data_IF_335653786877
#
_entry.id   IF_335653786877
#
_cell.length_a   1.000
_cell.length_b   1.000
_cell.length_c   1.000
_cell.angle_alpha   90.00
_cell.angle_beta   90.00
_cell.angle_gamma   90.00
#
_symmetry.space_group_name_H-M   'P 1'
#
loop_
_entity.id
_entity.type
_entity.pdbx_description
1 polymer ?
#
# COMPACT_ATOMS: atom_id res chain seq x y z
N UNK A 1 -43.84 13.80 -42.96
CA UNK A 1 -43.77 12.69 -41.88
C UNK A 1 -42.73 12.07 -42.41
N UNK A 2 -41.33 12.14 -41.87
CA UNK A 2 -39.66 11.68 -42.82
C UNK A 2 -40.74 9.59 -42.23
N UNK A 3 -39.59 8.95 -42.68
CA UNK A 3 -39.65 7.62 -42.49
C UNK A 3 -38.22 7.36 -41.45
N UNK A 4 -37.97 6.84 -40.31
CA UNK A 4 -36.90 6.47 -39.54
C UNK A 4 -36.25 5.39 -39.91
N UNK A 5 -36.06 5.08 -41.27
CA UNK A 5 -35.13 3.76 -41.55
C UNK A 5 -33.25 3.52 -41.26
N UNK A 6 -33.02 3.64 -40.02
CA UNK A 6 -31.76 2.71 -40.53
C UNK A 6 -31.27 2.01 -39.25
N UNK A 7 -31.24 0.70 -38.83
CA UNK A 7 -30.35 0.02 -37.62
C UNK A 7 -29.15 0.37 -37.83
N UNK A 8 -28.45 1.59 -37.66
CA UNK A 8 -27.06 1.65 -37.61
C UNK A 8 -26.78 0.56 -36.10
N UNK A 9 -26.44 -0.71 -36.64
CA UNK A 9 -25.59 -1.72 -35.58
C UNK A 9 -24.29 -0.46 -35.71
N UNK A 10 -23.27 -0.08 -34.64
CA UNK A 10 -22.57 0.43 -34.21
C UNK A 10 -21.60 -1.04 -33.98
N UNK A 11 -21.27 -1.49 -34.98
CA UNK A 11 -20.49 -2.95 -34.66
C UNK A 11 -18.79 -2.25 -34.15
N UNK A 12 -18.80 -2.37 -32.80
CA UNK A 12 -17.01 -1.80 -32.68
C UNK A 12 -16.24 -2.45 -33.30
N UNK A 13 -15.05 -2.77 -33.58
CA UNK A 13 -14.56 -3.45 -34.01
C UNK A 13 -13.45 -3.94 -32.91
N UNK A 14 -13.28 -5.43 -32.60
CA UNK A 14 -12.56 -5.43 -31.53
C UNK A 14 -11.47 -5.09 -31.03
N UNK A 15 -10.81 -4.84 -31.58
CA UNK A 15 -9.62 -3.79 -31.34
C UNK A 15 -9.50 -2.47 -31.17
N UNK A 16 -10.79 -1.95 -31.32
CA UNK A 16 -11.20 -0.80 -30.48
C UNK A 16 -11.49 -0.76 -28.94
N UNK A 17 -12.39 -2.16 -28.64
CA UNK A 17 -12.80 -2.29 -27.58
C UNK A 17 -11.73 -3.22 -26.54
N UNK A 18 -11.05 -3.74 -26.81
CA UNK A 18 -9.96 -3.92 -26.38
C UNK A 18 -8.90 -2.69 -26.22
N UNK A 19 -8.82 -1.50 -27.07
CA UNK A 19 -7.62 -0.52 -26.86
C UNK A 19 -8.60 0.08 -25.17
N UNK A 20 -9.95 0.64 -25.32
CA UNK A 20 -10.49 1.26 -24.27
C UNK A 20 -10.58 0.24 -23.31
N UNK A 21 -10.66 -1.34 -23.34
CA UNK A 21 -10.43 -1.48 -21.69
C UNK A 21 -9.15 -1.90 -21.12
N UNK A 22 -7.98 -1.47 -22.51
CA UNK A 22 -6.74 -1.30 -22.04
C UNK A 22 -6.22 -0.16 -20.52
N UNK A 23 -7.02 1.32 -21.61
CA UNK A 23 -6.73 2.99 -21.24
C UNK A 23 -7.37 2.91 -19.62
N UNK A 24 -8.58 1.90 -19.49
CA UNK A 24 -9.02 2.06 -18.31
C UNK A 24 -8.37 1.00 -17.42
N UNK A 25 -7.50 0.13 -17.45
CA UNK A 25 -6.63 -0.55 -16.48
C UNK A 25 -5.38 0.23 -16.19
N UNK A 26 -5.16 0.69 -17.29
CA UNK A 26 -3.75 0.86 -17.42
C UNK A 26 -3.87 2.33 -16.24
N UNK A 27 -4.45 3.65 -16.05
CA UNK A 27 -5.15 4.13 -15.40
C UNK A 27 -5.51 3.97 -13.31
N UNK A 28 -5.85 2.20 -13.58
CA UNK A 28 -5.82 1.94 -12.07
C UNK A 28 -4.57 1.95 -11.62
N UNK A 29 -3.83 0.99 -12.54
CA UNK A 29 -2.38 0.03 -12.69
C UNK A 29 -1.42 1.15 -11.87
N UNK A 30 -1.61 2.38 -12.58
CA UNK A 30 -0.50 3.26 -12.57
C UNK A 30 -0.55 3.68 -10.71
N UNK A 31 -1.89 4.18 -10.17
CA UNK A 31 -1.90 4.10 -8.59
C UNK A 31 -1.34 3.28 -7.28
N UNK A 32 -1.74 2.27 -8.12
CA UNK A 32 -1.55 0.78 -7.32
C UNK A 32 -0.28 0.72 -6.87
N UNK A 33 0.11 1.02 -8.25
CA UNK A 33 2.10 1.21 -8.61
C UNK A 33 3.02 2.25 -7.72
N UNK A 34 2.21 3.44 -7.76
CA UNK A 34 2.45 4.29 -6.99
C UNK A 34 2.28 4.02 -4.81
N UNK A 35 1.38 3.69 -4.86
CA UNK A 35 0.95 3.48 -3.18
C UNK A 35 1.90 1.95 -2.83
N UNK A 36 2.11 0.95 -3.68
CA UNK A 36 3.03 0.19 -3.55
C UNK A 36 4.41 0.38 -3.28
N UNK A 37 5.04 1.13 -4.47
CA UNK A 37 6.41 2.06 -4.06
C UNK A 37 6.56 2.92 -2.92
N UNK A 38 5.22 3.65 -2.11
CA UNK A 38 5.35 4.13 -1.06
C UNK A 38 5.48 3.08 0.24
N UNK A 39 4.66 2.45 0.38
CA UNK A 39 5.22 1.06 0.83
C UNK A 39 6.22 0.67 0.96
N UNK A 40 6.63 0.11 -0.18
CA UNK A 40 8.07 -0.61 -0.44
C UNK A 40 9.07 0.13 0.12
N UNK A 41 9.46 1.92 -0.20
CA UNK A 41 10.52 2.53 0.44
C UNK A 41 10.40 3.01 1.69
N UNK A 42 8.81 3.15 2.22
CA UNK A 42 8.55 3.33 3.69
C UNK A 42 8.73 2.05 4.96
N UNK A 43 8.53 0.83 4.46
CA UNK A 43 9.17 0.25 5.31
C UNK A 43 10.92 -0.80 4.96
N UNK A 44 10.90 -0.69 3.75
CA UNK A 44 12.61 -0.68 3.14
C UNK A 44 13.65 0.03 4.48
N UNK A 45 12.85 1.49 4.64
CA UNK A 45 13.71 2.30 5.49
C UNK A 45 13.61 1.78 6.92
N UNK A 46 12.27 1.40 7.06
CA UNK A 46 12.39 1.12 8.77
C UNK A 46 13.00 -0.14 9.39
N UNK A 47 12.99 -0.85 7.98
CA UNK A 47 13.85 -2.37 8.24
C UNK A 47 15.62 -2.45 8.00
N UNK A 48 15.73 -0.91 7.41
CA UNK A 48 17.29 -1.01 7.53
C UNK A 48 17.57 -0.60 8.07
N UNK A 49 16.98 0.72 9.17
CA UNK A 49 17.49 1.93 10.16
C UNK A 49 17.42 0.28 11.62
N UNK A 50 15.98 -0.69 11.38
CA UNK A 50 16.09 -1.43 12.34
C UNK A 50 17.25 -2.73 12.30
N UNK A 51 17.50 -2.94 11.57
CA UNK A 51 18.24 -4.16 10.93
C UNK A 51 19.80 -3.61 11.61
N UNK A 52 20.38 -2.35 11.07
CA UNK A 52 21.64 -1.62 11.29
C UNK A 52 21.14 -1.37 13.14
N UNK A 53 20.59 -1.00 13.42
CA UNK A 53 20.21 -0.88 15.35
C UNK A 53 20.63 -2.15 15.81
N UNK A 54 19.84 -3.15 15.73
CA UNK A 54 20.03 -4.63 15.94
C UNK A 54 21.69 -4.80 15.79
N UNK A 55 22.16 -4.82 14.68
CA UNK A 55 23.67 -4.96 14.35
C UNK A 55 24.77 -4.26 15.17
N UNK A 56 24.18 -3.10 15.53
CA UNK A 56 25.23 -2.65 16.29
C UNK A 56 24.95 -3.08 17.57
N UNK A 57 23.96 -3.19 18.37
CA UNK A 57 23.90 -4.03 19.66
C UNK A 57 24.90 -5.34 19.62
N UNK A 58 24.65 -6.34 18.20
CA UNK A 58 25.27 -7.61 18.34
C UNK A 58 26.99 -7.04 18.29
N UNK A 59 27.37 -6.08 17.63
CA UNK A 59 28.96 -6.18 17.63
C UNK A 59 29.18 -5.51 18.98
N UNK A 60 28.42 -4.32 19.76
CA UNK A 60 28.65 -4.17 21.25
C UNK A 60 28.73 -4.95 21.92
N UNK A 61 27.70 -5.99 22.25
CA UNK A 61 27.89 -7.92 22.78
C UNK A 61 28.88 -8.24 22.90
N UNK A 62 29.88 -8.50 21.82
CA UNK A 62 30.81 -8.66 20.73
C UNK A 62 32.28 -8.50 21.63
N UNK A 63 32.00 -7.20 21.43
CA UNK A 63 33.40 -6.05 21.73
C UNK A 63 33.66 -5.91 23.32
N UNK A 64 32.52 -6.17 24.19
CA UNK A 64 31.97 -6.14 25.67
C UNK A 64 31.77 -4.74 25.94
N UNK A 65 31.43 -4.18 25.06
CA UNK A 65 30.75 -2.52 25.23
C UNK A 65 29.78 -2.30 25.80
N UNK A 66 29.29 -1.25 26.73
CA UNK A 66 27.84 -1.87 26.49
C UNK A 66 26.95 -1.50 25.99
N UNK A 67 25.58 -1.61 25.56
CA UNK A 67 24.99 -1.67 24.85
C UNK A 67 24.26 -0.27 24.82
N UNK A 68 24.64 0.63 24.27
CA UNK A 68 23.68 1.44 23.48
C UNK A 68 22.57 0.69 22.59
N UNK A 69 21.22 0.92 23.71
CA UNK A 69 20.41 0.48 22.74
C UNK A 69 19.40 1.35 21.59
N UNK A 70 18.55 1.61 21.11
CA UNK A 70 18.05 1.85 19.52
C UNK A 70 17.91 3.64 20.19
N UNK A 71 19.10 4.15 19.40
CA UNK A 71 19.49 5.78 19.28
C UNK A 71 18.36 6.32 19.54
N UNK A 72 17.94 7.32 19.61
CA UNK A 72 16.55 8.17 19.61
C UNK A 72 16.38 8.76 18.41
N UNK A 73 17.01 9.25 17.68
CA UNK A 73 17.44 9.41 16.43
C UNK A 73 16.79 8.74 15.27
N UNK A 74 16.90 7.02 15.77
CA UNK A 74 16.69 6.17 14.77
C UNK A 74 15.09 5.93 15.12
N UNK A 75 14.69 6.03 16.12
CA UNK A 75 13.49 5.90 16.53
C UNK A 75 12.60 7.24 15.29
N UNK A 76 12.62 8.57 15.76
CA UNK A 76 12.65 9.27 14.75
C UNK A 76 12.50 9.65 13.56
N UNK A 77 13.61 8.76 13.26
CA UNK A 77 13.20 8.84 11.30
C UNK A 77 12.94 7.77 10.88
N UNK A 78 12.45 6.61 11.80
CA UNK A 78 11.43 5.13 11.59
C UNK A 78 10.24 5.92 11.55
N UNK A 79 9.89 6.38 12.80
CA UNK A 79 7.78 7.40 12.76
C UNK A 79 7.87 8.22 11.78
N UNK A 80 8.71 8.75 11.65
CA UNK A 80 8.65 9.81 10.39
C UNK A 80 8.42 9.04 8.97
N UNK A 81 8.85 8.65 8.97
CA UNK A 81 9.01 7.41 7.38
C UNK A 81 7.43 6.58 7.35
N UNK A 82 7.20 6.05 8.65
CA UNK A 82 6.09 5.27 8.33
C UNK A 82 4.86 5.85 8.35
N UNK A 83 5.03 7.52 9.34
CA UNK A 83 3.86 8.46 8.48
C UNK A 83 3.55 9.31 7.45
N UNK A 84 4.95 9.26 6.69
CA UNK A 84 5.06 10.10 4.97
C UNK A 84 4.29 8.51 4.68
N UNK A 85 4.94 7.57 4.46
CA UNK A 85 4.33 6.46 4.70
C UNK A 85 2.37 6.41 4.67
N UNK A 86 2.08 6.10 5.00
CA UNK A 86 0.66 6.33 5.89
C UNK A 86 -0.20 7.41 5.08
N UNK A 87 0.17 8.56 5.07
CA UNK A 87 -0.09 9.87 4.55
C UNK A 87 -0.29 9.46 2.66
N UNK A 88 0.81 8.65 2.17
CA UNK A 88 0.69 8.34 1.20
C UNK A 88 -0.80 7.70 0.92
N UNK A 89 -0.63 6.44 1.58
CA UNK A 89 -1.90 5.30 1.54
C UNK A 89 -3.07 6.03 1.36
N UNK A 90 -3.96 6.98 2.86
CA UNK A 90 -4.49 7.47 2.62
C UNK A 90 -4.92 8.60 1.28
N UNK A 91 -4.19 9.26 0.74
CA UNK A 91 -4.36 10.11 -0.54
C UNK A 91 -4.75 9.60 -1.44
N UNK A 92 -4.08 7.77 -1.53
CA UNK A 92 -4.18 7.40 -2.77
C UNK A 92 -5.73 6.82 -3.22
N UNK A 93 -5.96 5.54 -1.44
CA UNK A 93 -7.73 5.37 -1.19
C UNK A 93 -8.70 6.44 -1.44
N UNK A 94 -7.81 7.89 -0.44
CA UNK A 94 -9.09 9.09 -1.27
C UNK A 94 -9.51 8.97 -2.49
N UNK A 95 -8.48 9.06 -3.29
CA UNK A 95 -8.40 9.10 -4.40
C UNK A 95 -9.61 7.84 -5.75
N UNK A 96 -9.17 6.71 -5.12
CA UNK A 96 -9.90 5.35 -5.35
C UNK A 96 -11.44 5.54 -5.50
N UNK A 97 -11.58 6.25 -4.09
CA UNK A 97 -13.18 6.36 -3.80
C UNK A 97 -13.43 7.14 -4.77
N UNK A 98 -13.18 7.83 -5.32
CA UNK A 98 -13.85 9.21 -6.49
C UNK A 98 -13.80 8.38 -7.54
N UNK A 99 -12.70 7.55 -7.51
CA UNK A 99 -12.85 7.34 -9.29
C UNK A 99 -14.32 5.83 -9.60
N UNK A 100 -14.20 4.77 -8.05
CA UNK A 100 -15.17 4.03 -8.10
C UNK A 100 -16.38 4.55 -7.45
N UNK A 101 -16.66 6.03 -7.43
CA UNK A 101 -18.21 6.35 -6.88
C UNK A 101 -19.10 5.89 -7.69
N UNK A 102 -19.27 5.94 -8.59
CA UNK A 102 -20.52 4.82 -9.06
C UNK A 102 -20.72 3.61 -9.23
N UNK A 103 -19.29 2.91 -9.22
CA UNK A 103 -19.11 1.11 -8.78
C UNK A 103 -19.98 0.87 -7.35
N UNK A 104 -19.64 2.10 -6.22
CA UNK A 104 -19.87 1.90 -5.28
C UNK A 104 -21.65 1.94 -4.52
N UNK A 105 -21.84 3.46 -5.59
CA UNK A 105 -23.38 3.85 -5.84
C UNK A 105 -24.39 2.20 -6.24
N UNK A 106 -24.36 1.73 -7.71
CA UNK A 106 -24.48 0.68 -8.38
C UNK A 106 -24.79 -0.58 -7.06
N UNK A 107 -23.04 -1.15 -5.95
CA UNK A 107 -23.08 -1.79 -5.46
C UNK A 107 -24.04 -1.47 -4.23
N UNK A 108 -24.79 -0.44 -4.03
CA UNK A 108 -25.41 -0.02 -2.78
C UNK A 108 -26.83 -0.29 -3.30
N UNK A 109 -27.58 0.30 -4.11
CA UNK A 109 -28.43 0.22 -5.06
C UNK A 109 -29.16 -1.01 -4.73
N UNK A 110 -27.99 -2.04 -5.08
CA UNK A 110 -28.04 -3.63 -4.90
C UNK A 110 -27.95 -4.23 -3.49
N UNK A 111 -28.17 -3.32 -2.59
CA UNK A 111 -28.60 -4.03 -1.21
C UNK A 111 -27.01 -4.30 -0.58
N UNK A 112 -25.69 -3.60 -1.35
CA UNK A 112 -24.83 -4.07 -0.09
C UNK A 112 -24.49 -2.75 1.10
N UNK A 113 -24.16 -3.16 1.81
CA UNK A 113 -24.22 -2.75 3.66
C UNK A 113 -23.31 -1.62 3.24
N UNK A 114 -23.04 -1.13 4.43
CA UNK A 114 -21.77 -0.09 4.41
C UNK A 114 -20.08 -0.76 4.82
N UNK A 115 -20.80 -1.79 5.70
CA UNK A 115 -20.12 -2.94 5.82
C UNK A 115 -19.05 -3.72 4.90
N UNK A 116 -20.26 -3.82 4.34
CA UNK A 116 -19.44 -4.62 2.91
C UNK A 116 -18.42 -3.98 1.91
N UNK A 117 -19.04 -2.21 1.72
CA UNK A 117 -17.88 -1.47 1.06
C UNK A 117 -16.68 -1.35 2.18
N UNK A 118 -17.01 -1.13 3.19
CA UNK A 118 -15.64 -1.14 4.45
C UNK A 118 -14.61 -2.32 4.00
N UNK A 119 -14.94 -3.05 4.16
CA UNK A 119 -14.36 -4.50 4.09
C UNK A 119 -13.78 -4.70 2.78
N UNK A 120 -14.46 -3.95 1.65
CA UNK A 120 -13.52 -4.16 0.60
C UNK A 120 -12.37 -3.70 0.09
N UNK A 121 -12.51 -2.02 0.76
CA UNK A 121 -10.84 -1.35 1.13
C UNK A 121 -9.95 -1.29 1.96
N UNK A 122 -10.91 -2.36 2.98
CA UNK A 122 -9.97 -2.92 4.33
C UNK A 122 -8.72 -3.91 3.60
N UNK A 123 -9.92 -5.18 2.46
CA UNK A 123 -9.02 -6.36 2.34
C UNK A 123 -7.92 -5.46 1.12
N UNK A 124 -8.40 -4.35 0.50
CA UNK A 124 -7.24 -4.11 -0.91
C UNK A 124 -6.21 -3.60 0.03
N UNK A 125 -6.27 -2.48 1.44
CA UNK A 125 -4.97 -2.41 1.83
C UNK A 125 -3.78 -3.61 2.51
N UNK A 126 -4.75 -4.38 2.67
CA UNK A 126 -4.57 -5.55 3.51
C UNK A 126 -3.40 -6.00 2.45
N UNK A 127 -3.77 -6.40 1.03
CA UNK A 127 -3.33 -6.72 0.05
C UNK A 127 -1.72 -6.00 -0.22
N UNK A 128 -1.77 -4.74 -0.52
CA UNK A 128 -1.42 -3.90 -0.83
C UNK A 128 -0.04 -3.71 0.75
N UNK A 129 -0.68 -3.81 1.85
CA UNK A 129 0.38 -4.48 2.71
C UNK A 129 1.39 -5.22 3.30
N UNK A 130 0.26 -6.77 2.29
CA UNK A 130 1.17 -8.10 2.68
C UNK A 130 2.28 -7.86 1.28
N UNK A 131 2.06 -7.34 0.20
CA UNK A 131 2.71 -6.72 -1.13
C UNK A 131 4.00 -6.22 -1.05
N UNK A 132 3.84 -5.13 -0.09
CA UNK A 132 4.62 -3.90 -0.26
C UNK A 132 5.32 -4.11 1.20
N UNK A 133 4.82 -4.57 2.20
CA UNK A 133 5.67 -5.19 3.17
C UNK A 133 6.54 -6.04 3.26
N UNK A 134 5.87 -7.37 2.19
CA UNK A 134 7.19 -8.23 2.13
C UNK A 134 7.96 -7.89 0.42
N UNK A 135 8.11 -7.01 -0.07
CA UNK A 135 8.93 -6.35 -1.15
C UNK A 135 9.97 -5.22 -0.23
N UNK A 136 9.31 -4.41 0.54
CA UNK A 136 9.81 -3.53 1.54
C UNK A 136 10.88 -3.88 2.62
N UNK A 137 10.47 -5.56 3.15
CA UNK A 137 10.99 -6.30 4.07
C UNK A 137 12.62 -6.48 3.56
N UNK A 138 12.39 -7.06 2.45
CA UNK A 138 13.33 -8.01 1.52
C UNK A 138 14.83 -6.90 1.47
N UNK A 139 14.07 -5.71 0.96
CA UNK A 139 14.88 -4.75 0.23
C UNK A 139 15.57 -4.00 1.46
N UNK A 140 14.88 -3.73 2.74
CA UNK A 140 15.55 -3.26 3.62
C UNK A 140 16.41 -3.99 4.93
N UNK A 141 16.21 -5.05 4.97
CA UNK A 141 17.07 -6.27 5.06
C UNK A 141 18.34 -6.23 4.58
N UNK A 142 18.21 -6.43 2.95
CA UNK A 142 19.30 -6.86 1.97
C UNK A 142 20.45 -5.01 2.24
N UNK A 143 19.30 -3.81 2.20
CA UNK A 143 20.60 -2.55 2.42
C UNK A 143 21.18 -2.62 3.68
N UNK A 144 20.44 -3.26 4.86
CA UNK A 144 21.17 -3.39 5.97
C UNK A 144 22.42 -4.33 6.35
N UNK A 145 21.80 -5.41 5.66
CA UNK A 145 23.18 -6.40 5.16
C UNK A 145 24.25 -5.36 4.57
N UNK A 146 23.91 -5.54 3.53
CA UNK A 146 24.70 -4.58 2.61
C UNK A 146 25.84 -3.42 3.14
N UNK A 147 25.48 -2.83 3.96
CA UNK A 147 25.59 -2.09 5.03
C UNK A 147 26.73 -2.63 5.97
N UNK A 148 26.52 -3.80 6.51
CA UNK A 148 27.05 -4.29 7.69
C UNK A 148 28.36 -5.07 6.60
N UNK A 149 28.35 -5.64 5.55
CA UNK A 149 29.39 -5.96 4.80
C UNK A 149 30.09 -5.19 4.64
N UNK A 150 30.22 -4.26 4.16
CA UNK A 150 30.94 -3.17 3.52
C UNK A 150 31.73 -2.50 5.44
N UNK A 151 30.81 -3.05 6.70
CA UNK A 151 32.03 -2.45 7.26
C UNK A 151 32.61 -3.46 8.01
N UNK A 152 32.85 -4.91 7.34
CA UNK A 152 33.51 -5.89 8.17
C UNK A 152 32.59 -6.97 8.69
N UNK A 153 31.47 -7.18 9.24
CA UNK A 153 30.61 -6.81 9.97
C UNK A 153 30.01 -8.43 10.17
N UNK A 154 30.48 -8.98 9.72
CA UNK A 154 29.30 -10.57 9.07
C UNK A 154 29.13 -11.47 9.95
N UNK A 155 29.52 -11.96 10.91
CA UNK A 155 29.48 -13.31 11.73
C UNK A 155 28.00 -13.49 11.92
N UNK A 156 27.52 -12.30 12.24
CA UNK A 156 25.69 -12.48 13.24
C UNK A 156 24.80 -12.63 12.50
N UNK A 157 24.49 -12.43 11.55
CA UNK A 157 23.45 -11.74 10.74
C UNK A 157 22.24 -13.09 10.48
N UNK A 158 22.57 -14.39 10.48
CA UNK A 158 21.71 -15.48 9.98
C UNK A 158 20.56 -15.60 11.18
N UNK A 159 20.49 -15.55 12.40
CA UNK A 159 20.12 -15.87 13.46
C UNK A 159 18.59 -14.45 13.69
N UNK A 160 18.94 -13.72 13.03
CA UNK A 160 18.55 -12.54 13.77
C UNK A 160 17.07 -11.76 12.21
N UNK A 161 17.15 -12.50 11.22
CA UNK A 161 16.70 -12.29 9.84
C UNK A 161 15.66 -12.44 9.90
N UNK A 162 14.88 -13.27 10.28
CA UNK A 162 13.59 -14.16 10.65
C UNK A 162 13.01 -13.19 11.14
N UNK A 163 13.26 -12.72 12.03
CA UNK A 163 12.58 -11.54 13.15
C UNK A 163 12.43 -10.24 12.79
N UNK A 164 13.70 -10.17 12.03
CA UNK A 164 13.18 -8.84 11.42
C UNK A 164 12.39 -8.44 10.15
N UNK A 165 12.53 -9.59 9.45
CA UNK A 165 11.03 -9.42 8.43
C UNK A 165 9.90 -9.86 8.84
N UNK A 166 10.20 -10.42 9.64
CA UNK A 166 8.43 -10.69 10.25
C UNK A 166 7.85 -9.50 11.12
N UNK A 167 8.37 -8.75 11.97
CA UNK A 167 7.85 -7.50 12.38
C UNK A 167 7.78 -6.29 11.46
N UNK A 168 8.95 -6.05 10.15
CA UNK A 168 8.59 -4.89 9.82
C UNK A 168 7.17 -5.63 8.15
N UNK A 169 7.16 -6.41 7.77
CA UNK A 169 5.84 -7.56 7.54
C UNK A 169 4.48 -6.63 8.02
N UNK A 170 4.64 -6.91 9.59
CA UNK A 170 3.30 -6.79 10.74
C UNK A 170 3.05 -5.53 10.79
N UNK A 171 4.29 -4.75 10.56
CA UNK A 171 4.18 -2.93 10.59
C UNK A 171 3.80 -2.70 9.51
N UNK A 172 3.93 -3.06 8.04
CA UNK A 172 3.39 -3.11 7.07
C UNK A 172 1.72 -3.15 6.57
N UNK A 173 1.17 -4.22 7.31
CA UNK A 173 0.15 -4.59 7.27
C UNK A 173 -0.75 -3.78 8.20
N UNK A 174 -0.50 -3.43 9.69
CA UNK A 174 -1.01 -2.83 10.82
C UNK A 174 -0.97 -1.52 9.61
N UNK A 175 -0.15 -0.55 9.30
CA UNK A 175 0.29 0.25 8.77
C UNK A 175 -0.94 0.74 7.47
N UNK A 176 -0.89 -0.22 6.49
CA UNK A 176 -1.60 -0.36 5.56
C UNK A 176 -3.18 0.03 5.91
N UNK A 177 -3.92 -1.14 6.59
CA UNK A 177 -5.16 -1.52 7.07
C UNK A 177 -5.38 -0.10 7.88
N UNK A 178 -4.94 0.63 8.81
CA UNK A 178 -4.53 1.79 9.67
C UNK A 178 -5.02 2.48 9.03
N UNK A 179 -3.90 3.04 7.90
CA UNK A 179 -4.34 4.20 7.05
C UNK A 179 -5.88 4.35 6.11
N UNK A 180 -6.06 2.56 6.05
CA UNK A 180 -7.26 2.64 5.17
C UNK A 180 -8.48 2.84 5.90
N UNK A 181 -8.13 2.99 7.33
CA UNK A 181 -9.78 2.83 8.26
C UNK A 181 -10.59 4.19 7.86
N UNK A 182 -10.06 5.39 7.53
CA UNK A 182 -10.53 6.63 7.30
C UNK A 182 -11.27 6.36 6.24
N UNK A 183 -10.36 6.41 4.61
CA UNK A 183 -10.90 6.38 3.32
C UNK A 183 -12.58 5.12 3.23
N UNK A 184 -11.69 4.35 3.92
CA UNK A 184 -12.79 3.12 3.72
C UNK A 184 -14.23 3.38 4.55
N UNK A 185 -14.54 4.11 5.45
CA UNK A 185 -15.55 4.52 6.87
C UNK A 185 -16.23 5.87 5.17
N UNK A 186 -15.17 6.51 4.81
CA UNK A 186 -16.06 7.59 4.04
C UNK A 186 -16.75 7.29 2.74
N UNK A 187 -16.20 6.08 2.04
CA UNK A 187 -16.21 5.31 0.97
C UNK A 187 -17.97 4.81 1.24
N UNK A 188 -17.63 4.01 2.99
CA UNK A 188 -18.91 3.15 2.85
C UNK A 188 -19.81 4.20 3.35
N UNK A 189 -19.77 5.60 3.52
CA UNK A 189 -20.92 6.52 3.96
C UNK A 189 -21.39 7.35 2.75
N UNK A 190 -20.91 6.73 1.09
CA UNK A 190 -21.82 7.41 0.05
C UNK A 190 -23.35 7.41 -0.09
N UNK A 191 -23.91 8.09 -0.38
CA UNK A 191 -25.34 8.22 -0.38
C UNK A 191 -25.57 7.87 -2.24
N UNK A 192 -26.04 6.58 -2.40
CA UNK A 192 -26.39 5.86 -3.21
C UNK A 192 -26.86 6.84 -4.58
N UNK A 193 -27.95 7.75 -3.90
CA UNK A 193 -28.77 8.58 -4.97
C UNK A 193 -27.50 10.08 -5.60
N UNK A 194 -27.07 10.17 -4.96
CA UNK A 194 -25.86 11.46 -5.72
C UNK A 194 -24.73 10.61 -6.54
N UNK A 195 -24.24 9.33 -6.13
CA UNK A 195 -23.54 8.50 -7.16
C UNK A 195 -24.32 8.16 -8.41
N UNK A 196 -25.78 7.68 -8.64
CA UNK A 196 -26.31 8.06 -9.83
C UNK A 196 -26.55 9.33 -10.06
N UNK A 197 -26.99 10.00 -9.32
CA UNK A 197 -27.18 11.53 -10.28
C UNK A 197 -25.86 12.46 -10.85
N UNK A 198 -25.01 12.06 -10.99
CA UNK A 198 -23.68 12.40 -11.74
C UNK A 198 -23.37 11.99 -13.48
N UNK A 199 -24.60 11.93 -14.07
CA UNK A 199 -25.02 12.30 -14.63
C UNK A 199 -26.00 12.91 -15.97
N UNK A 200 -26.96 13.72 -15.16
CA UNK A 200 -28.01 14.76 -15.54
C UNK A 200 -27.06 15.71 -15.73
#
# INVERSE_FOLDING_TARGET
>A
MPRLNEKRKVIFPVSEAIRFSLESVKRRFGRVLITLISIIFGIAFYAAINTTAILNIYYEMEQGLPTTGIKGYQLWMAAISLLVCGIGIINTMLMSIAERYKEIGTLKCLGAMDKHVMMLFIIEALFLGIIGGFLGSVLGWSIGVGMAIYQNRLPTLWLSSIRILGEAMVISIILSVISAVAPAYFAAKLKPAEALRYEV
#
